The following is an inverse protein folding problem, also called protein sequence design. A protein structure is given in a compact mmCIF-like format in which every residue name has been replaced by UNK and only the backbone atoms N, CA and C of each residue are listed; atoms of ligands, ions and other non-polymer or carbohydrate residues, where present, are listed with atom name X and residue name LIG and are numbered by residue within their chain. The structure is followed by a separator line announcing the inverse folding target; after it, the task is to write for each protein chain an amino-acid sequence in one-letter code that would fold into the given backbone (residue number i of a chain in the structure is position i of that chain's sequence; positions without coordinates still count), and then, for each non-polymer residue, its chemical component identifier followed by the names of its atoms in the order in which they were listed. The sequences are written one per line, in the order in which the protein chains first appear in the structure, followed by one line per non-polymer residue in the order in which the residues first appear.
data_IF_346830279604
#
_entry.id   IF_346830279604
#
_cell.length_a   1.000
_cell.length_b   1.000
_cell.length_c   1.000
_cell.angle_alpha   90.00
_cell.angle_beta   90.00
_cell.angle_gamma   90.00
#
_symmetry.space_group_name_H-M   'P 1'
#
loop_
_entity.id
_entity.type
_entity.pdbx_description
1 polymer ?
#
# COMPACT_ATOMS: atom_id res chain seq x y z
N UNK A 1 -8.88 -29.50 2.27
CA UNK A 1 -9.72 -28.72 0.68
C UNK A 1 -9.09 -27.21 0.48
N UNK A 2 -8.20 -26.93 -0.78
CA UNK A 2 -7.97 -25.95 -1.12
C UNK A 2 -9.24 -25.22 -1.74
N UNK A 3 -8.89 -23.76 -1.32
CA UNK A 3 -9.78 -22.81 -2.16
C UNK A 3 -9.15 -22.54 -3.26
N UNK A 4 -10.20 -21.91 -4.13
CA UNK A 4 -9.62 -21.55 -5.93
C UNK A 4 -9.46 -20.20 -5.61
N UNK A 5 -8.43 -19.56 -6.47
CA UNK A 5 -7.85 -18.76 -6.84
C UNK A 5 -9.18 -17.92 -7.94
N UNK A 6 -9.34 -16.85 -7.67
CA UNK A 6 -10.32 -16.21 -8.80
C UNK A 6 -9.51 -15.63 -9.36
N UNK A 7 -9.34 -16.27 -10.55
CA UNK A 7 -9.05 -15.27 -11.97
C UNK A 7 -10.00 -14.51 -13.08
N UNK A 8 -9.38 -13.49 -12.75
CA UNK A 8 -10.13 -12.47 -13.87
C UNK A 8 -9.85 -12.61 -14.96
N UNK A 9 -10.47 -13.65 -16.16
CA UNK A 9 -9.93 -13.74 -17.24
C UNK A 9 -11.16 -12.67 -17.91
N UNK A 10 -10.49 -11.83 -18.37
CA UNK A 10 -11.22 -11.09 -19.49
C UNK A 10 -10.76 -11.47 -21.19
N UNK A 11 -11.57 -11.57 -22.23
CA UNK A 11 -11.73 -12.60 -23.57
C UNK A 11 -9.85 -11.97 -24.52
N UNK A 12 -9.41 -12.10 -24.63
CA UNK A 12 -8.68 -11.75 -25.55
C UNK A 12 -8.34 -12.86 -26.69
N UNK A 13 -8.75 -12.99 -27.74
CA UNK A 13 -8.58 -14.47 -29.23
C UNK A 13 -7.09 -14.68 -29.37
N UNK A 14 -6.85 -16.25 -30.07
CA UNK A 14 -5.87 -17.01 -29.52
C UNK A 14 -4.42 -16.16 -30.74
N UNK A 15 -3.36 -16.31 -30.22
CA UNK A 15 -2.20 -16.30 -31.26
C UNK A 15 -1.04 -14.86 -31.07
N UNK A 16 -0.74 -15.10 -29.96
CA UNK A 16 0.64 -14.03 -29.60
C UNK A 16 1.40 -14.48 -28.65
N UNK A 17 2.61 -15.26 -28.88
CA UNK A 17 3.43 -15.41 -27.48
C UNK A 17 3.70 -14.70 -26.62
N UNK A 18 4.34 -14.99 -25.33
CA UNK A 18 4.61 -13.49 -24.08
C UNK A 18 5.72 -13.26 -24.65
N UNK A 19 6.12 -11.99 -25.36
CA UNK A 19 7.07 -11.63 -25.33
C UNK A 19 7.32 -10.79 -24.71
N UNK A 20 8.65 -11.25 -23.76
CA UNK A 20 8.75 -10.54 -22.59
C UNK A 20 9.64 -9.26 -23.38
N UNK A 21 8.50 -8.09 -23.25
CA UNK A 21 9.79 -6.97 -24.32
C UNK A 21 10.57 -6.33 -22.72
N UNK A 22 11.65 -5.98 -22.95
CA UNK A 22 12.41 -5.60 -21.72
C UNK A 22 12.27 -4.08 -21.61
N UNK A 23 11.03 -3.88 -21.16
CA UNK A 23 10.75 -2.55 -19.89
C UNK A 23 11.79 -2.14 -18.81
N UNK A 24 12.05 -1.22 -19.89
CA UNK A 24 12.56 -0.19 -18.72
C UNK A 24 12.19 0.23 -17.63
N UNK A 25 12.66 0.32 -16.38
CA UNK A 25 12.47 0.75 -15.04
C UNK A 25 11.54 2.07 -14.96
N UNK A 26 10.28 2.15 -15.47
CA UNK A 26 9.17 3.39 -16.01
C UNK A 26 7.92 2.86 -15.47
N UNK A 27 8.30 2.35 -14.14
CA UNK A 27 6.59 2.51 -12.98
C UNK A 27 7.29 3.20 -12.20
N UNK A 28 6.96 4.74 -12.16
CA UNK A 28 7.21 5.09 -11.13
C UNK A 28 5.65 5.45 -10.06
N UNK A 29 6.45 4.36 -9.40
CA UNK A 29 5.41 4.57 -8.02
C UNK A 29 5.41 6.14 -7.45
N UNK A 30 4.80 7.06 -7.69
CA UNK A 30 5.11 8.45 -7.75
C UNK A 30 4.61 8.74 -5.99
N UNK A 31 5.60 8.40 -5.53
CA UNK A 31 5.66 9.09 -3.99
C UNK A 31 6.99 10.05 -4.19
N UNK A 32 6.50 11.48 -4.30
CA UNK A 32 7.18 12.69 -4.36
C UNK A 32 9.28 12.66 -3.33
N UNK A 33 9.04 12.00 -2.32
CA UNK A 33 10.09 11.93 -1.20
C UNK A 33 10.09 10.09 -1.77
N UNK A 34 9.63 9.64 -1.62
CA UNK A 34 10.39 8.17 -2.11
C UNK A 34 10.54 7.87 -3.65
N UNK A 35 11.53 8.18 -4.04
CA UNK A 35 11.86 7.85 -5.19
C UNK A 35 12.38 6.26 -5.11
N UNK A 36 11.73 5.36 -5.60
CA UNK A 36 11.81 4.10 -5.55
C UNK A 36 12.98 3.44 -6.87
N UNK A 37 13.97 4.55 -7.50
CA UNK A 37 14.73 4.46 -8.32
C UNK A 37 16.08 3.76 -7.70
N UNK A 38 17.18 2.84 -8.35
CA UNK A 38 18.26 3.60 -8.36
C UNK A 38 19.20 4.32 -9.07
N UNK A 39 19.65 5.09 -8.72
CA UNK A 39 19.62 6.41 -9.28
C UNK A 39 21.62 6.10 -8.98
N UNK A 40 22.17 6.21 -10.81
CA UNK A 40 23.36 6.61 -10.69
C UNK A 40 23.43 8.05 -10.48
N UNK A 41 24.88 8.45 -9.67
CA UNK A 41 25.21 9.42 -8.94
C UNK A 41 25.25 10.61 -10.52
N UNK A 42 24.76 11.54 -10.34
CA UNK A 42 25.27 12.81 -10.74
C UNK A 42 24.33 14.25 -10.29
N UNK A 43 24.76 15.34 -9.26
CA UNK A 43 25.26 16.60 -9.53
C UNK A 43 23.89 17.35 -9.88
N UNK A 44 22.96 17.46 -8.42
CA UNK A 44 21.74 18.25 -8.29
C UNK A 44 22.06 19.04 -6.91
N UNK A 45 22.18 19.83 -6.68
CA UNK A 45 22.59 20.76 -5.73
C UNK A 45 20.78 21.37 -5.20
N UNK A 46 20.17 20.41 -4.78
CA UNK A 46 19.15 20.73 -4.15
C UNK A 46 19.01 20.16 -2.96
N UNK A 47 18.81 20.71 -1.66
CA UNK A 47 19.17 20.06 -0.32
C UNK A 47 17.22 19.56 -0.27
N UNK A 48 16.99 18.46 -1.01
CA UNK A 48 15.51 17.84 -0.40
C UNK A 48 16.14 16.51 0.07
N UNK A 49 15.39 16.21 1.24
CA UNK A 49 15.79 15.24 2.02
C UNK A 49 14.88 14.36 1.27
N UNK A 50 16.10 13.61 0.54
CA UNK A 50 15.59 12.19 -0.36
C UNK A 50 15.73 10.99 0.34
N UNK A 51 14.48 10.53 0.40
CA UNK A 51 14.65 9.08 1.27
C UNK A 51 15.32 8.59 0.32
N UNK A 52 16.95 8.20 1.28
CA UNK A 52 17.65 7.40 0.97
C UNK A 52 17.34 5.80 1.48
N UNK A 53 16.98 5.44 0.72
CA UNK A 53 17.51 3.64 1.11
C UNK A 53 18.33 3.68 0.46
N UNK A 54 19.58 3.57 2.02
CA UNK A 54 21.11 3.54 0.96
C UNK A 54 21.00 2.06 0.44
N UNK A 55 20.72 1.49 -0.46
CA UNK A 55 21.94 0.66 -1.37
C UNK A 55 23.78 1.31 -1.62
N UNK A 56 24.90 0.94 -0.85
CA UNK A 56 25.35 1.34 -1.27
C UNK A 56 26.27 0.69 -2.35
N UNK A 57 25.93 1.83 -3.96
CA UNK A 57 26.66 0.84 -5.09
C UNK A 57 27.97 1.39 -5.00
N UNK A 58 28.73 1.14 -4.36
CA UNK A 58 30.41 1.11 -4.92
C UNK A 58 30.28 1.42 -6.62
N UNK A 59 31.60 2.52 -6.95
CA UNK A 59 31.96 2.65 -8.40
C UNK A 59 33.00 2.32 -8.57
N UNK A 60 33.34 0.89 -8.28
CA UNK A 60 34.72 0.30 -8.83
C UNK A 60 34.29 -0.92 -9.71
N UNK A 61 33.47 -1.34 -9.90
CA UNK A 61 32.41 -2.56 -10.89
C UNK A 61 32.64 -2.43 -11.77
N UNK A 62 33.77 -2.48 -12.69
CA UNK A 62 33.58 -1.66 -14.46
C UNK A 62 32.78 -3.50 -15.26
N UNK A 63 31.16 -2.65 -15.03
CA UNK A 63 30.42 -3.47 -16.00
C UNK A 63 29.05 -2.93 -15.44
N UNK A 64 28.47 -2.57 -16.44
CA UNK A 64 26.81 -2.12 -16.34
C UNK A 64 26.36 -3.84 -16.30
N UNK A 65 26.08 -4.05 -15.08
CA UNK A 65 25.34 -5.18 -15.08
C UNK A 65 24.60 -4.63 -13.49
N UNK A 66 23.33 -4.81 -13.27
CA UNK A 66 22.37 -4.35 -12.29
C UNK A 66 22.72 -6.07 -11.87
N UNK A 67 23.90 -6.02 -10.83
CA UNK A 67 24.12 -6.69 -9.93
C UNK A 67 22.83 -6.86 -8.80
N UNK A 68 21.80 -6.98 -8.73
CA UNK A 68 21.27 -8.01 -7.53
C UNK A 68 21.99 -9.07 -7.25
N UNK A 69 23.40 -8.73 -6.37
CA UNK A 69 23.95 -9.64 -5.20
C UNK A 69 23.18 -9.88 -4.46
N UNK A 70 22.78 -11.52 -4.91
CA UNK A 70 21.76 -12.58 -4.02
C UNK A 70 22.48 -12.58 -2.35
N UNK A 71 22.20 -12.13 -1.54
CA UNK A 71 21.88 -12.12 -0.28
C UNK A 71 21.13 -13.09 0.08
N UNK A 72 20.76 -14.51 -0.07
CA UNK A 72 20.19 -15.63 0.76
C UNK A 72 19.71 -14.89 2.04
N UNK A 73 19.19 -15.67 2.32
CA UNK A 73 18.92 -15.88 3.92
C UNK A 73 18.24 -14.60 5.11
N UNK A 74 16.95 -14.22 4.63
CA UNK A 74 16.29 -13.68 6.06
C UNK A 74 14.79 -13.16 5.83
N UNK A 75 13.70 -14.08 5.94
CA UNK A 75 12.75 -13.70 5.86
C UNK A 75 11.94 -12.90 6.75
N UNK A 76 12.33 -11.24 6.48
CA UNK A 76 11.95 -10.16 7.44
C UNK A 76 10.23 -10.14 7.01
N UNK A 77 9.62 -9.89 7.99
CA UNK A 77 8.19 -9.12 7.75
C UNK A 77 8.41 -7.80 7.48
N UNK A 78 7.50 -7.21 7.08
CA UNK A 78 7.14 -5.76 6.68
C UNK A 78 8.26 -4.93 7.72
N UNK A 79 8.35 -5.00 9.00
CA UNK A 79 9.24 -4.18 9.81
C UNK A 79 10.60 -4.24 9.32
N UNK A 80 10.89 -5.02 8.36
CA UNK A 80 12.39 -5.34 7.81
C UNK A 80 12.58 -4.18 6.40
N UNK A 81 11.39 -3.52 6.29
CA UNK A 81 11.38 -2.84 5.12
C UNK A 81 10.71 -1.68 5.47
N UNK A 82 9.79 -1.39 6.12
CA UNK A 82 9.20 -0.58 6.44
C UNK A 82 9.70 -0.39 7.82
N UNK A 83 10.64 0.58 8.33
CA UNK A 83 10.82 1.13 10.00
C UNK A 83 10.24 2.10 9.86
N UNK A 84 10.03 2.72 11.45
CA UNK A 84 8.98 3.65 11.97
C UNK A 84 9.89 5.14 11.09
N UNK A 85 10.88 5.31 11.30
CA UNK A 85 11.30 6.52 9.94
C UNK A 85 10.58 6.41 8.64
N UNK A 86 11.15 5.06 8.10
CA UNK A 86 10.51 5.42 6.82
C UNK A 86 8.99 5.13 6.57
N UNK A 87 8.16 4.65 7.56
CA UNK A 87 6.36 5.07 7.97
C UNK A 87 6.41 6.34 8.10
N UNK A 88 6.87 7.48 9.12
CA UNK A 88 6.83 8.66 9.27
C UNK A 88 7.35 9.31 7.84
N UNK A 89 8.14 9.14 7.26
CA UNK A 89 8.65 9.94 5.95
C UNK A 89 7.88 9.62 5.22
N UNK A 90 7.32 8.34 4.59
CA UNK A 90 5.99 7.80 3.45
C UNK A 90 4.89 8.89 4.01
N UNK A 91 4.34 9.02 5.46
CA UNK A 91 3.20 9.72 5.29
C UNK A 91 3.32 11.20 6.45
N UNK A 92 4.10 11.99 5.38
CA UNK A 92 4.74 13.06 6.58
C UNK A 92 3.21 14.21 7.15
N UNK A 93 2.45 14.03 6.24
CA UNK A 93 1.07 14.98 6.57
C UNK A 93 -0.05 14.35 7.12
N UNK A 94 -0.28 12.89 7.49
CA UNK A 94 -1.39 12.08 7.76
C UNK A 94 -1.98 12.92 9.46
N UNK A 95 -0.92 13.46 10.13
CA UNK A 95 -1.78 14.19 11.24
C UNK A 95 -0.89 15.31 11.38
N UNK A 96 -1.31 15.95 10.38
CA UNK A 96 -1.36 17.34 10.37
C UNK A 96 -2.84 17.93 10.95
N UNK A 97 -2.90 18.98 11.53
CA UNK A 97 -4.09 18.94 12.38
C UNK A 97 -5.38 19.22 11.61
N UNK A 98 -5.42 19.57 10.31
CA UNK A 98 -6.42 19.52 9.08
C UNK A 98 -6.63 18.36 8.85
N UNK A 99 -6.30 17.35 8.95
CA UNK A 99 -6.45 15.59 8.78
C UNK A 99 -7.72 14.99 9.77
N UNK A 100 -8.53 14.73 9.62
CA UNK A 100 -10.04 14.03 10.86
C UNK A 100 -9.13 12.94 11.21
N UNK A 101 -8.35 12.11 10.48
CA UNK A 101 -7.90 10.91 11.29
C UNK A 101 -6.44 11.44 11.62
N UNK A 102 -5.89 12.12 12.46
CA UNK A 102 -4.53 12.55 12.46
C UNK A 102 -4.68 11.86 14.15
N UNK A 103 -3.47 11.26 14.27
CA UNK A 103 -3.11 10.55 15.57
C UNK A 103 -4.00 9.14 15.45
N UNK A 104 -4.47 8.57 14.51
CA UNK A 104 -5.13 7.66 14.06
C UNK A 104 -4.61 5.78 13.58
N UNK A 105 -3.87 6.95 12.63
CA UNK A 105 -2.99 5.50 11.99
C UNK A 105 -1.57 5.71 12.36
N UNK A 106 -1.05 4.39 13.15
CA UNK A 106 0.23 4.89 14.23
C UNK A 106 1.47 3.31 13.28
N UNK A 107 2.33 3.64 13.41
CA UNK A 107 3.77 2.80 13.19
C UNK A 107 3.08 1.24 13.64
N UNK A 108 2.95 0.94 14.96
CA UNK A 108 2.37 -0.07 16.02
C UNK A 108 1.36 -0.58 15.43
N UNK A 109 0.81 0.60 15.21
CA UNK A 109 -1.27 -0.49 14.25
C UNK A 109 -0.88 -1.42 13.25
N UNK A 110 0.01 -0.65 12.36
CA UNK A 110 0.98 -1.22 11.41
C UNK A 110 1.21 -2.69 11.01
N UNK A 111 2.35 -2.36 12.09
CA UNK A 111 3.28 -3.49 12.50
C UNK A 111 1.93 -4.73 13.52
N UNK A 112 1.38 -4.52 14.31
CA UNK A 112 0.67 -5.27 14.80
C UNK A 112 -0.08 -6.00 13.75
N UNK A 113 -0.80 -5.39 12.78
CA UNK A 113 -1.96 -5.48 11.69
C UNK A 113 -0.73 -6.48 10.88
N UNK A 114 -0.07 -6.08 10.37
CA UNK A 114 1.02 -6.75 9.70
C UNK A 114 1.21 -8.62 10.10
N UNK A 115 1.33 -8.78 11.37
CA UNK A 115 1.52 -9.73 12.14
C UNK A 115 0.59 -11.22 11.51
N UNK A 116 -1.16 -10.44 11.45
CA UNK A 116 -1.98 -11.05 11.28
C UNK A 116 -1.85 -11.98 9.54
N UNK A 117 -0.94 -10.96 8.47
CA UNK A 117 -0.46 -11.74 7.63
C UNK A 117 0.84 -11.96 6.86
N UNK A 118 1.43 -12.89 7.45
CA UNK A 118 3.14 -13.02 7.49
C UNK A 118 3.19 -13.77 6.31
N UNK A 119 2.72 -13.40 5.29
CA UNK A 119 3.34 -13.34 3.56
C UNK A 119 3.32 -12.49 3.02
N UNK A 120 2.80 -11.02 3.52
CA UNK A 120 2.46 -9.72 3.31
C UNK A 120 4.49 -9.27 3.56
N UNK A 121 4.82 -8.92 1.96
CA UNK A 121 5.84 -7.97 2.65
C UNK A 121 7.55 -9.28 2.88
N UNK A 122 7.11 -10.75 2.76
CA UNK A 122 7.93 -11.58 2.90
C UNK A 122 7.58 -12.40 1.84
N UNK A 123 7.43 -12.28 1.03
CA UNK A 123 7.46 -13.10 -0.64
C UNK A 123 8.18 -12.66 -1.32
N UNK A 124 9.10 -13.74 -2.22
CA UNK A 124 9.77 -13.70 -3.15
C UNK A 124 10.92 -12.83 -3.19
N UNK A 125 11.66 -12.46 -3.67
CA UNK A 125 13.28 -11.19 -3.59
C UNK A 125 12.93 -9.67 -2.79
N UNK A 126 13.80 -8.96 -2.61
CA UNK A 126 13.77 -7.97 -1.97
C UNK A 126 12.83 -7.12 -2.70
N UNK A 127 13.46 -6.96 -4.35
CA UNK A 127 12.53 -5.99 -5.39
C UNK A 127 10.95 -6.29 -5.24
N UNK A 128 10.60 -7.58 -5.31
CA UNK A 128 9.17 -7.81 -4.95
C UNK A 128 8.76 -7.60 -3.64
N UNK A 129 8.78 -7.64 -2.34
CA UNK A 129 8.78 -7.17 -1.45
C UNK A 129 8.61 -6.09 -0.88
N UNK A 130 9.46 -5.23 -1.65
CA UNK A 130 9.84 -3.40 -1.51
C UNK A 130 8.44 -3.04 -2.62
N UNK A 131 7.95 -3.80 -3.75
CA UNK A 131 7.21 -3.72 -4.84
C UNK A 131 5.53 -3.81 -4.18
N UNK A 132 5.49 -4.83 -3.35
CA UNK A 132 4.18 -5.14 -2.70
C UNK A 132 3.88 -4.05 -1.45
N UNK A 133 4.91 -3.30 -1.06
CA UNK A 133 4.85 -2.16 0.25
C UNK A 133 4.11 -1.13 -0.16
N UNK A 134 5.29 -1.01 -1.54
CA UNK A 134 5.05 0.44 -1.73
C UNK A 134 3.59 0.53 -2.86
N UNK A 135 2.82 -0.55 -3.49
CA UNK A 135 1.79 -0.80 -4.33
C UNK A 135 0.96 -0.71 -3.01
N UNK A 136 1.05 -1.64 -1.66
CA UNK A 136 -0.24 -1.24 -0.55
C UNK A 136 -0.65 0.29 0.25
N UNK A 137 0.65 0.97 -0.03
CA UNK A 137 0.89 1.89 0.60
C UNK A 137 -0.02 3.03 -0.45
N UNK A 138 0.44 2.89 -1.59
CA UNK A 138 -0.09 3.52 -2.96
C UNK A 138 -1.41 3.69 -2.98
N UNK A 139 -1.83 2.90 -2.90
CA UNK A 139 -3.50 2.24 -3.37
C UNK A 139 -4.46 2.80 -1.68
N UNK A 140 -3.39 2.51 -0.61
CA UNK A 140 -4.52 2.87 0.49
C UNK A 140 -4.29 4.32 0.65
N UNK A 141 -3.20 4.90 0.26
CA UNK A 141 -3.01 6.72 0.05
C UNK A 141 -3.71 7.13 -0.86
N UNK A 142 -4.40 6.54 -1.42
CA UNK A 142 -4.87 7.18 -2.56
C UNK A 142 -6.14 6.88 -1.80
N UNK A 143 -6.54 6.30 -1.49
CA UNK A 143 -8.51 5.89 -0.89
C UNK A 143 -8.60 6.82 0.31
N UNK A 144 -7.54 7.18 0.84
CA UNK A 144 -7.60 8.24 2.09
C UNK A 144 -7.04 9.34 2.05
N UNK A 145 -6.64 10.22 0.43
CA UNK A 145 -5.76 11.53 0.47
C UNK A 145 -6.85 12.40 0.92
N UNK A 146 -6.18 13.24 1.34
CA UNK A 146 -6.96 14.58 0.98
C UNK A 146 -6.95 15.59 0.00
N UNK A 147 -8.27 15.36 -0.77
CA UNK A 147 -8.21 15.97 -2.11
C UNK A 147 -7.76 17.75 -1.76
N UNK A 148 -6.21 18.12 -1.32
CA UNK A 148 -6.03 19.24 -1.23
C UNK A 148 -5.80 20.18 -2.43
N UNK A 149 -7.13 20.44 -2.95
CA UNK A 149 -6.72 21.23 -4.25
C UNK A 149 -5.87 21.12 -5.09
N UNK A 150 -5.34 21.81 -6.44
CA UNK A 150 -4.49 22.04 -7.14
C UNK A 150 -2.65 21.34 -6.78
N UNK A 151 -2.40 22.12 -5.66
CA UNK A 151 -1.00 22.43 -5.31
C UNK A 151 -1.23 22.38 -3.56
N UNK A 152 -0.94 21.15 -3.06
CA UNK A 152 -0.93 20.91 -1.81
C UNK A 152 0.46 21.47 -1.05
N UNK A 153 0.75 21.71 0.13
CA UNK A 153 1.80 21.67 0.58
C UNK A 153 2.70 20.20 0.43
N UNK A 154 4.15 20.09 -0.01
CA UNK A 154 4.73 19.07 -0.33
C UNK A 154 3.98 17.86 -2.13
N UNK A 155 2.96 18.62 -2.35
CA UNK A 155 2.66 17.97 -3.74
C UNK A 155 1.41 16.60 -2.93
N UNK A 156 0.62 16.38 -4.22
CA UNK A 156 -0.72 15.95 -3.83
C UNK A 156 -0.59 13.97 -3.26
N UNK A 157 1.08 13.72 -3.01
CA UNK A 157 0.80 12.14 -3.18
C UNK A 157 1.70 12.02 -1.21
N UNK A 158 1.65 12.77 -0.51
CA UNK A 158 1.98 12.69 0.62
C UNK A 158 0.78 13.20 1.74
N UNK A 159 -0.01 13.53 0.95
CA UNK A 159 -1.36 13.58 1.94
C UNK A 159 -2.58 12.20 1.99
N UNK A 160 -1.97 11.16 1.68
CA UNK A 160 -2.10 10.04 1.92
C UNK A 160 -3.00 9.65 3.83
N UNK A 161 -3.60 9.11 4.04
CA UNK A 161 -4.12 8.37 5.46
C UNK A 161 -4.55 9.69 5.74
N UNK A 162 -5.23 10.32 5.69
CA UNK A 162 -5.54 11.91 6.30
C UNK A 162 -7.12 11.93 6.66
N UNK A 163 -7.77 10.69 6.17
CA UNK A 163 -9.07 10.18 6.91
C UNK A 163 -9.49 8.60 6.70
N UNK A 164 -9.94 8.22 7.98
CA UNK A 164 -10.33 6.74 8.41
C UNK A 164 -11.81 6.60 7.91
N UNK A 165 -12.21 7.47 7.70
CA UNK A 165 -14.15 6.42 7.31
C UNK A 165 -14.42 7.54 5.80
N UNK A 166 -15.19 7.59 5.46
CA UNK A 166 -15.66 8.39 4.19
C UNK A 166 -16.60 9.53 4.91
N UNK A 167 -16.09 11.02 4.26
CA UNK A 167 -16.83 11.93 4.68
C UNK A 167 -18.09 12.17 4.46
N UNK A 168 -18.55 12.02 3.40
CA UNK A 168 -19.98 12.31 3.27
C UNK A 168 -20.67 10.89 2.74
N UNK A 169 -20.67 9.89 3.56
CA UNK A 169 -21.76 8.83 2.53
C UNK A 169 -22.97 9.03 2.17
N UNK A 170 -23.14 8.26 1.03
CA UNK A 170 -24.74 8.54 0.16
C UNK A 170 -25.47 7.64 0.59
N UNK A 171 -25.11 6.80 1.42
CA UNK A 171 -26.01 5.33 1.72
C UNK A 171 -25.65 5.16 2.73
N UNK A 172 -26.24 3.82 3.50
CA UNK A 172 -25.97 3.15 4.83
C UNK A 172 -25.05 1.83 4.03
N UNK A 173 -24.96 1.43 2.71
CA UNK A 173 -24.26 1.04 2.03
C UNK A 173 -24.77 -0.85 2.84
N UNK A 174 -25.77 -0.66 2.65
CA UNK A 174 -26.43 -1.58 3.14
C UNK A 174 -27.36 -2.72 1.97
N UNK A 175 -26.81 -4.09 1.76
CA UNK A 175 -27.51 -5.30 1.00
C UNK A 175 -28.12 -6.05 2.04
N UNK A 176 -29.78 -5.53 1.69
CA UNK A 176 -30.71 -5.99 2.40
C UNK A 176 -31.15 -7.53 2.04
N UNK A 177 -30.87 -7.85 0.21
CA UNK A 177 -31.29 -9.24 -0.34
C UNK A 177 -29.96 -9.97 -0.03
N UNK A 178 -28.79 -9.76 1.28
CA UNK A 178 -27.75 -10.57 1.17
C UNK A 178 -27.95 -11.78 2.78
N UNK A 179 -28.41 -12.86 2.62
CA UNK A 179 -28.58 -13.75 3.10
C UNK A 179 -27.36 -13.87 4.07
N UNK A 180 -26.83 -14.32 3.69
CA UNK A 180 -24.99 -14.38 4.42
C UNK A 180 -24.89 -13.58 5.59
N UNK A 181 -24.73 -12.21 5.28
CA UNK A 181 -24.42 -11.08 6.07
C UNK A 181 -25.52 -9.97 6.22
N UNK A 182 -26.54 -9.98 6.81
CA UNK A 182 -27.72 -9.66 6.77
C UNK A 182 -27.04 -8.23 7.63
N UNK A 183 -28.14 -7.20 7.37
CA UNK A 183 -27.88 -6.07 7.65
C UNK A 183 -28.15 -5.60 9.22
N UNK A 184 -27.12 -5.47 10.21
CA UNK A 184 -27.40 -5.25 11.55
C UNK A 184 -28.28 -3.76 11.37
N UNK A 185 -29.55 -4.05 12.41
CA UNK A 185 -30.18 -2.26 12.74
C UNK A 185 -29.27 -1.62 13.31
N UNK A 186 -28.89 -0.04 12.77
CA UNK A 186 -28.57 0.79 13.47
C UNK A 186 -27.24 0.66 12.42
N UNK A 187 -26.64 -0.31 12.14
CA UNK A 187 -25.06 -0.27 11.44
C UNK A 187 -25.13 0.52 10.36
N UNK A 188 -24.18 1.30 10.03
CA UNK A 188 -24.16 1.63 8.93
C UNK A 188 -22.50 0.91 7.98
N UNK A 189 -22.70 0.80 6.64
CA UNK A 189 -20.95 0.08 5.90
C UNK A 189 -20.35 0.75 4.72
N UNK A 190 -20.37 2.44 5.35
CA UNK A 190 -20.07 3.32 4.56
C UNK A 190 -18.22 2.82 4.57
N UNK A 191 -17.67 3.60 3.74
CA UNK A 191 -15.98 3.46 3.52
C UNK A 191 -15.57 3.93 4.67
N UNK A 192 -14.63 2.74 5.72
CA UNK A 192 -13.39 2.95 6.41
C UNK A 192 -12.08 2.22 6.67
N UNK A 193 -11.06 2.75 7.46
CA UNK A 193 -9.75 2.37 7.46
C UNK A 193 -8.93 2.68 5.82
N UNK A 194 -8.07 2.11 6.03
CA UNK A 194 -7.51 2.88 4.80
C UNK A 194 -7.18 2.24 2.95
N UNK A 195 -8.51 1.06 2.98
CA UNK A 195 -9.00 0.44 1.45
C UNK A 195 -10.40 1.31 1.30
N UNK A 196 -10.65 1.84 2.18
CA UNK A 196 -12.40 3.08 2.60
C UNK A 196 -13.25 1.28 2.28
N UNK A 197 -13.25 0.41 3.37
CA UNK A 197 -13.97 -0.66 2.95
C UNK A 197 -15.28 -0.70 3.37
N UNK A 198 -16.60 -0.86 2.56
CA UNK A 198 -17.72 -0.64 2.47
C UNK A 198 -18.34 -1.74 1.88
N UNK A 199 -19.45 -1.91 2.19
CA UNK A 199 -21.00 -2.80 1.94
C UNK A 199 -20.65 -3.95 3.29
N UNK A 200 -22.03 -4.41 3.53
CA UNK A 200 -22.12 -5.05 4.71
C UNK A 200 -21.82 -6.62 3.85
N UNK A 201 -21.44 -7.09 3.08
CA UNK A 201 -20.97 -8.54 2.70
C UNK A 201 -19.31 -8.57 2.86
N UNK A 202 -19.24 -7.28 2.46
CA UNK A 202 -17.42 -6.69 2.73
C UNK A 202 -17.01 -7.07 4.45
N UNK A 203 -17.60 -6.48 4.76
CA UNK A 203 -18.00 -6.44 6.20
C UNK A 203 -17.90 -7.77 7.03
N UNK A 204 -18.68 -8.38 6.55
CA UNK A 204 -19.02 -9.99 6.85
C UNK A 204 -17.60 -10.71 7.16
N UNK A 205 -17.57 -10.95 5.48
CA UNK A 205 -16.28 -11.37 5.43
C UNK A 205 -15.01 -11.13 5.92
N UNK A 206 -14.86 -9.89 5.82
CA UNK A 206 -13.77 -9.71 6.53
C UNK A 206 -13.69 -9.74 8.16
N UNK A 207 -14.89 -10.01 8.64
CA UNK A 207 -15.05 -10.11 10.50
C UNK A 207 -15.14 -11.42 10.58
N UNK A 208 -15.17 -12.24 9.64
CA UNK A 208 -15.28 -13.85 9.25
C UNK A 208 -13.46 -14.11 9.40
N UNK A 209 -13.08 -13.69 8.45
CA UNK A 209 -11.85 -14.25 8.31
C UNK A 209 -10.50 -13.76 9.34
N UNK A 210 -11.11 -12.32 10.19
CA UNK A 210 -10.55 -12.13 11.33
C UNK A 210 -11.18 -12.36 13.13
N UNK A 211 -12.14 -13.12 12.58
CA UNK A 211 -12.11 -14.19 14.16
C UNK A 211 -13.41 -12.97 14.77
N UNK A 212 -13.54 -12.04 14.26
CA UNK A 212 -14.70 -11.00 15.18
C UNK A 212 -16.48 -11.49 14.85
N UNK A 213 -16.60 -12.11 14.43
CA UNK A 213 -18.62 -12.46 14.09
C UNK A 213 -18.94 -13.39 15.00
N UNK A 214 -19.09 -12.94 16.55
CA UNK A 214 -19.96 -13.67 17.32
C UNK A 214 -20.70 -12.24 18.33
N UNK A 215 -21.09 -11.53 17.87
CA UNK A 215 -22.38 -10.65 18.26
C UNK A 215 -22.03 -9.14 19.23
N UNK A 216 -21.97 -8.31 18.53
CA UNK A 216 -22.17 -7.31 19.12
C UNK A 216 -23.13 -6.57 18.20
#
# INVERSE_FOLDING_TARGET
MRAPALSFCSNALPGSAMQCEKQSCSATAMFPTAQWCCRGANNDNYRHKKISFRSYCNKSDAGCGCGCGGGSDGGGGLSSIVTREVFEEMLPYRNDPRCPAAGFYTYEALIAAAKAYPAFAATGDDATRKREVAAFFGQTSHETAAGRGRNPPGGPFVWGYCYNKEVKPLSEYCDGTNPQFPCVPGQKYYGRGPIQFTWNYNYGQFGAAIGKEKGC
#
